data_IF_875244378523
#
_entry.id   IF_875244378523
#
_cell.length_a   1.000
_cell.length_b   1.000
_cell.length_c   1.000
_cell.angle_alpha   90.00
_cell.angle_beta   90.00
_cell.angle_gamma   90.00
#
_symmetry.space_group_name_H-M   'P 1'
#
loop_
_entity.id
_entity.type
_entity.pdbx_description
1 polymer ?
#
# COMPACT_ATOMS: atom_id res chain seq x y z
N UNK A 1 8.59 9.25 12.20
CA UNK A 1 7.50 8.26 11.79
C UNK A 1 7.97 6.51 12.11
N UNK A 2 7.75 6.16 13.38
CA UNK A 2 8.31 4.54 12.91
C UNK A 2 7.61 3.41 12.28
N UNK A 3 7.93 2.67 11.86
CA UNK A 3 7.24 1.61 11.62
C UNK A 3 5.95 0.79 12.20
N UNK A 4 6.51 0.61 13.61
CA UNK A 4 5.13 0.17 14.58
C UNK A 4 3.92 1.49 14.77
N UNK A 5 4.51 3.08 14.66
CA UNK A 5 3.66 4.54 14.45
C UNK A 5 2.81 4.40 12.83
N UNK A 6 3.18 3.88 11.77
CA UNK A 6 2.80 3.45 10.92
C UNK A 6 2.17 2.34 10.67
N UNK A 7 2.33 1.43 11.27
CA UNK A 7 1.52 0.47 11.24
C UNK A 7 0.15 0.32 12.00
N UNK A 8 -0.21 0.91 12.94
CA UNK A 8 -0.80 1.29 14.26
C UNK A 8 -1.90 2.48 13.23
N UNK A 9 -1.33 3.14 12.52
CA UNK A 9 -2.55 4.12 11.69
C UNK A 9 -3.38 3.29 10.60
N UNK A 10 -2.42 2.46 9.93
CA UNK A 10 -2.79 1.82 9.00
C UNK A 10 -3.61 0.55 8.87
N UNK A 11 -3.80 0.15 10.33
CA UNK A 11 -4.39 -0.80 11.04
C UNK A 11 -5.68 -0.33 11.14
N UNK A 12 -5.92 0.92 12.06
CA UNK A 12 -7.39 1.84 12.21
C UNK A 12 -7.91 1.66 10.98
N UNK A 13 -7.36 1.93 9.35
CA UNK A 13 -8.45 2.02 8.66
C UNK A 13 -8.73 0.67 8.49
N UNK A 14 -9.80 0.39 8.48
CA UNK A 14 -10.65 -0.53 7.87
C UNK A 14 -11.24 -0.68 6.00
N UNK A 15 -10.05 -1.66 5.92
CA UNK A 15 -9.95 -1.77 4.56
C UNK A 15 -10.25 -3.68 3.79
N UNK A 16 -11.01 -3.93 4.33
CA UNK A 16 -11.72 -5.44 4.36
C UNK A 16 -12.44 -5.30 2.73
N UNK A 17 -11.84 -6.54 1.78
CA UNK A 17 -11.63 -6.64 0.42
C UNK A 17 -13.01 -6.10 -0.23
N UNK A 18 -14.34 -6.52 0.85
CA UNK A 18 -15.79 -6.16 0.19
C UNK A 18 -15.90 -4.86 0.47
N UNK A 19 -15.15 -3.40 0.82
CA UNK A 19 -15.21 -2.14 1.01
C UNK A 19 -14.23 -1.07 0.18
N UNK A 20 -14.59 -0.01 0.02
CA UNK A 20 -13.49 0.44 -0.84
C UNK A 20 -12.57 0.53 -0.09
N UNK A 21 -11.20 0.87 -0.75
CA UNK A 21 -9.70 0.82 -0.08
C UNK A 21 -9.48 2.40 -0.11
N UNK A 22 -10.43 3.49 -0.67
CA UNK A 22 -10.20 4.91 -0.83
C UNK A 22 -9.14 5.68 0.09
N UNK A 23 -9.90 4.99 1.22
CA UNK A 23 -9.48 5.95 2.60
C UNK A 23 -7.45 5.18 3.29
N UNK A 24 -7.44 4.01 2.74
CA UNK A 24 -6.49 3.49 2.96
C UNK A 24 -5.17 4.16 1.46
N UNK A 25 -5.45 4.46 0.49
CA UNK A 25 -4.82 4.84 -0.41
C UNK A 25 -4.20 5.99 -0.39
N UNK A 26 -5.67 6.91 0.07
CA UNK A 26 -5.66 8.06 0.39
C UNK A 26 -4.23 8.83 1.58
N UNK A 27 -4.37 7.91 2.56
CA UNK A 27 -3.46 7.86 3.78
C UNK A 27 -1.69 7.78 2.78
N UNK A 28 -1.63 6.63 2.23
CA UNK A 28 -0.82 6.01 1.65
C UNK A 28 0.30 7.36 0.71
N UNK A 29 -1.07 7.73 -0.29
CA UNK A 29 -0.55 8.81 -0.81
C UNK A 29 0.13 10.17 0.00
N UNK A 30 -0.93 11.10 0.52
CA UNK A 30 -0.01 12.02 1.52
C UNK A 30 1.02 11.66 2.32
N UNK A 31 1.35 10.16 2.39
CA UNK A 31 2.50 9.59 3.27
C UNK A 31 4.17 9.74 2.39
N UNK A 32 3.53 9.29 0.91
CA UNK A 32 4.29 9.14 -0.25
C UNK A 32 4.81 10.80 -1.02
N UNK A 33 3.29 11.29 -0.99
CA UNK A 33 4.16 12.74 -1.42
C UNK A 33 4.79 13.69 -0.37
N UNK A 34 4.58 13.58 0.58
CA UNK A 34 5.20 14.00 1.91
C UNK A 34 6.62 13.47 1.85
N UNK A 35 7.12 12.13 1.69
CA UNK A 35 8.08 12.02 1.34
C UNK A 35 8.99 12.62 -0.37
N UNK A 36 7.87 12.87 -1.05
CA UNK A 36 8.92 13.89 -2.19
C UNK A 36 8.53 12.68 -3.34
N UNK A 37 7.85 11.46 -3.12
CA UNK A 37 7.22 10.65 -4.51
C UNK A 37 6.61 11.04 -5.46
N UNK A 38 6.98 10.71 -6.68
CA UNK A 38 5.41 10.46 -7.84
C UNK A 38 4.66 10.12 -7.75
N UNK A 39 3.29 10.12 -7.88
CA UNK A 39 2.08 9.47 -7.60
C UNK A 39 1.27 9.04 -8.52
N UNK A 40 0.92 7.34 -9.11
CA UNK A 40 -0.02 7.70 -10.27
C UNK A 40 -1.03 6.89 -9.56
N UNK A 41 -2.40 6.82 -9.34
CA UNK A 41 -3.32 6.45 -8.83
C UNK A 41 -4.00 6.22 -10.14
N UNK A 42 -4.55 4.49 -9.78
CA UNK A 42 -5.25 3.40 -10.90
C UNK A 42 -6.73 3.31 -10.30
N UNK A 43 -7.76 3.98 -10.58
CA UNK A 43 -8.95 3.71 -10.26
C UNK A 43 -9.72 2.53 -11.11
N UNK A 44 -10.44 1.55 -10.65
CA UNK A 44 -11.55 0.62 -11.03
C UNK A 44 -12.43 0.74 -10.43
N UNK A 45 -13.63 -0.19 -10.68
CA UNK A 45 -14.63 -0.56 -9.95
C UNK A 45 -14.84 -1.94 -9.89
N UNK A 46 -14.41 -2.81 -8.64
CA UNK A 46 -14.83 -4.13 -8.85
C UNK A 46 -16.43 -4.97 -9.33
N UNK A 47 -16.57 -6.21 -9.50
CA UNK A 47 -17.55 -6.40 -10.11
C UNK A 47 -18.82 -5.91 -8.84
N UNK A 48 -19.12 -5.52 -8.13
CA UNK A 48 -20.24 -4.74 -7.30
C UNK A 48 -20.48 -3.50 -7.29
N UNK A 49 -19.41 -3.03 -8.34
CA UNK A 49 -19.53 -1.64 -8.31
C UNK A 49 -18.57 -0.16 -7.56
N UNK A 50 -18.07 -1.38 -6.65
CA UNK A 50 -17.01 -0.90 -5.70
C UNK A 50 -16.24 0.00 -6.48
N UNK A 51 -15.83 0.89 -5.82
CA UNK A 51 -14.59 1.57 -6.20
C UNK A 51 -13.17 1.20 -5.84
N UNK A 52 -12.25 1.16 -6.23
CA UNK A 52 -10.92 0.69 -5.90
C UNK A 52 -9.80 1.54 -6.27
N UNK A 53 -8.90 1.35 -5.94
CA UNK A 53 -7.53 1.76 -6.36
C UNK A 53 -6.05 1.03 -6.11
N UNK A 54 -5.66 1.27 -7.44
CA UNK A 54 -3.78 0.65 -7.31
C UNK A 54 -3.28 2.13 -7.09
N UNK A 55 -2.18 2.23 -6.69
CA UNK A 55 -1.31 3.17 -6.26
C UNK A 55 0.17 2.80 -6.57
N UNK A 56 1.17 4.05 -7.55
CA UNK A 56 2.06 3.83 -7.43
C UNK A 56 2.90 5.04 -6.79
N UNK A 57 4.08 4.97 -6.60
CA UNK A 57 4.55 5.75 -6.03
C UNK A 57 6.65 5.43 -6.29
N UNK A 58 6.57 6.66 -6.94
CA UNK A 58 8.25 6.10 -7.71
C UNK A 58 9.07 7.43 -7.41
N UNK A 59 9.91 6.94 -6.81
CA UNK A 59 11.48 7.76 -6.35
C UNK A 59 12.49 7.66 -7.51
N UNK A 60 12.69 8.70 -7.78
CA UNK A 60 14.41 8.37 -8.84
C UNK A 60 13.91 9.31 -10.34
N UNK A 61 12.84 9.10 -10.52
CA UNK A 61 12.78 9.20 -12.04
C UNK A 61 10.87 10.00 -12.17
N UNK A 62 10.77 10.11 -13.68
CA UNK A 62 9.05 11.08 -13.97
C UNK A 62 8.49 9.72 -14.20
N UNK A 63 7.28 9.52 -14.29
CA UNK A 63 6.50 8.12 -14.92
C UNK A 63 6.59 8.39 -16.71
N UNK A 64 7.05 7.43 -17.30
CA UNK A 64 7.32 7.65 -18.73
C UNK A 64 7.29 5.73 -18.94
N UNK A 65 6.67 6.22 -20.33
CA UNK A 65 7.19 4.35 -20.78
C UNK A 65 8.61 3.94 -20.65
N UNK A 66 9.78 5.00 -21.13
CA UNK A 66 10.62 4.41 -20.87
C UNK A 66 11.59 4.22 -19.50
N UNK A 67 10.64 4.51 -18.62
CA UNK A 67 10.75 4.27 -16.79
C UNK A 67 11.34 3.22 -16.77
N UNK A 68 12.65 2.23 -16.68
CA UNK A 68 12.83 1.17 -15.75
C UNK A 68 13.41 1.09 -13.91
N UNK A 69 12.48 0.44 -13.81
CA UNK A 69 12.35 0.24 -12.22
C UNK A 69 13.09 -0.97 -11.75
N UNK A 70 14.32 -0.40 -11.37
CA UNK A 70 15.24 -1.53 -10.43
C UNK A 70 14.54 -2.19 -9.53
N UNK A 71 13.48 -1.63 -8.42
CA UNK A 71 13.23 -2.29 -7.64
C UNK A 71 11.57 -1.71 -6.90
N UNK A 72 10.71 -2.59 -7.09
CA UNK A 72 9.39 -2.84 -6.44
C UNK A 72 8.92 -3.08 -5.49
N UNK A 73 8.94 -2.15 -4.46
CA UNK A 73 8.75 -2.79 -3.19
C UNK A 73 6.66 -3.27 -3.48
N UNK A 74 6.32 -4.28 -3.68
CA UNK A 74 4.86 -4.55 -3.95
C UNK A 74 3.91 -4.90 -2.25
N UNK A 75 3.04 -4.29 -2.24
CA UNK A 75 1.91 -4.97 -1.20
C UNK A 75 0.60 -4.72 -1.84
N UNK A 76 -0.55 -5.33 -0.84
CA UNK A 76 -1.92 -4.90 -1.05
C UNK A 76 -2.18 -4.07 0.18
N UNK A 77 -3.24 -3.63 -0.08
CA UNK A 77 -4.11 -2.37 0.90
C UNK A 77 -5.25 -3.26 1.71
N UNK A 78 -6.14 -4.20 0.91
CA UNK A 78 -7.14 -5.00 1.60
C UNK A 78 -6.62 -6.01 2.47
N UNK A 79 -7.70 -6.42 3.13
CA UNK A 79 -7.85 -7.63 4.65
C UNK A 79 -9.10 -8.44 4.19
N UNK A 80 -8.47 -9.49 4.90
CA UNK A 80 -10.02 -10.66 4.81
C UNK A 80 -10.67 -9.81 6.12
N UNK A 81 -11.81 -10.64 6.07
CA UNK A 81 -12.91 -9.90 7.06
C UNK A 81 -12.30 -10.45 8.90
N UNK A 82 -12.84 -9.74 9.53
CA UNK A 82 -12.74 -10.63 10.93
C UNK A 82 -13.93 -10.55 11.63
N UNK A 83 -13.85 -11.25 12.52
CA UNK A 83 -14.72 -11.60 13.48
C UNK A 83 -15.78 -10.43 14.33
N UNK A 84 -16.58 -9.75 14.22
CA UNK A 84 -17.16 -9.00 14.78
C UNK A 84 -16.85 -8.60 16.58
N UNK A 85 -16.84 -10.03 17.16
CA UNK A 85 -16.48 -10.40 18.59
C UNK A 85 -15.02 -9.39 18.72
N UNK A 86 -13.88 -9.59 17.77
CA UNK A 86 -12.98 -9.26 18.38
C UNK A 86 -12.35 -7.48 17.90
N UNK A 87 -12.97 -7.16 19.30
CA UNK A 87 -13.06 -5.86 19.21
C UNK A 87 -11.71 -4.31 19.05
N UNK A 88 -10.96 -5.70 18.90
CA UNK A 88 -9.05 -4.37 18.52
C UNK A 88 -9.13 -5.18 17.54
N UNK A 89 -9.84 -5.49 16.82
CA UNK A 89 -9.72 -5.83 15.25
C UNK A 89 -8.77 -4.50 14.36
N UNK A 90 -9.26 -3.22 14.41
CA UNK A 90 -9.08 -2.34 13.77
C UNK A 90 -7.65 -1.61 15.15
N UNK A 91 -7.22 -1.92 15.87
CA UNK A 91 -6.58 -1.51 17.28
C UNK A 91 -5.43 -2.22 17.17
N UNK A 92 -3.80 -1.57 16.57
CA UNK A 92 -2.79 -1.97 16.81
C UNK A 92 -2.48 -2.61 18.20
N UNK A 93 -2.25 -3.47 19.00
CA UNK A 93 -1.58 -4.38 20.22
C UNK A 93 -0.77 -4.44 19.98
N UNK A 94 -0.07 -4.90 21.08
CA UNK A 94 0.98 -5.22 21.66
C UNK A 94 1.00 -6.30 22.94
N UNK A 95 1.50 -7.49 22.57
CA UNK A 95 1.31 -8.91 23.72
C UNK A 95 2.64 -9.48 23.19
N UNK A 96 3.50 -9.45 24.52
CA UNK A 96 4.77 -10.66 24.23
C UNK A 96 5.39 -10.45 23.27
N UNK A 97 5.80 -9.27 22.96
CA UNK A 97 6.64 -8.35 21.84
C UNK A 97 6.50 -8.59 20.57
N UNK A 98 5.24 -9.22 20.35
CA UNK A 98 4.21 -9.03 19.14
C UNK A 98 3.02 -8.31 19.03
N UNK A 99 2.59 -7.88 17.50
CA UNK A 99 1.86 -6.86 17.71
C UNK A 99 0.81 -7.44 17.28
N UNK A 100 -0.69 -6.97 17.41
CA UNK A 100 -1.69 -7.72 16.96
C UNK A 100 -2.74 -6.50 16.08
N UNK A 101 -3.39 -6.91 15.11
CA UNK A 101 -4.56 -5.87 14.62
C UNK A 101 -4.82 -6.85 13.27
N UNK A 102 -5.97 -6.21 12.67
CA UNK A 102 -6.32 -7.30 11.18
C UNK A 102 -5.49 -6.14 10.07
N UNK A 103 -4.51 -7.58 9.37
CA UNK A 103 -4.06 -7.25 8.40
C UNK A 103 -2.97 -6.23 9.20
N UNK A 104 -2.29 -7.01 10.30
CA UNK A 104 -1.08 -6.11 11.06
C UNK A 104 0.59 -7.24 10.33
N UNK A 105 -0.44 -8.46 10.00
CA UNK A 105 0.95 -8.88 9.50
C UNK A 105 0.69 -9.43 7.39
N UNK A 106 -0.69 -9.65 7.63
CA UNK A 106 -0.20 -9.55 5.93
C UNK A 106 -1.37 -8.49 5.38
N UNK A 107 -1.23 -7.42 4.95
CA UNK A 107 0.33 -6.98 4.92
C UNK A 107 0.92 -5.33 4.94
N UNK A 108 -0.25 -4.95 6.07
CA UNK A 108 0.31 -3.67 6.41
C UNK A 108 1.62 -3.54 6.93
N UNK A 109 1.82 -4.54 7.43
CA UNK A 109 3.28 -4.67 8.21
C UNK A 109 4.56 -3.91 7.45
N UNK A 110 4.63 -4.57 6.52
CA UNK A 110 5.11 -4.96 5.21
C UNK A 110 5.35 -3.46 4.29
N UNK A 111 3.96 -2.73 4.33
CA UNK A 111 3.88 -1.33 3.59
C UNK A 111 4.56 -0.53 4.76
N UNK A 112 4.43 -0.32 6.24
CA UNK A 112 5.02 0.21 7.11
C UNK A 112 5.96 0.31 7.14
N UNK A 113 6.62 -0.86 7.03
CA UNK A 113 8.23 -1.00 6.71
C UNK A 113 9.03 -0.34 5.76
N UNK A 114 8.04 -0.60 4.59
CA UNK A 114 8.84 0.38 3.26
C UNK A 114 8.15 1.61 3.03
N UNK A 115 7.02 2.11 3.73
CA UNK A 115 7.42 3.45 3.90
C UNK A 115 8.67 4.41 4.63
N UNK A 116 8.89 3.64 6.12
CA UNK A 116 9.66 3.84 6.62
C UNK A 116 11.09 3.97 6.16
N UNK A 117 11.52 2.95 5.76
CA UNK A 117 12.57 2.64 4.88
C UNK A 117 12.80 3.65 3.65
N UNK A 118 11.87 3.86 2.97
CA UNK A 118 11.87 4.90 1.76
C UNK A 118 12.50 6.44 2.27
N UNK A 119 11.63 6.48 3.59
CA UNK A 119 11.49 8.04 4.12
C UNK A 119 13.03 8.38 4.94
N UNK A 120 13.79 6.94 5.00
CA UNK A 120 15.24 7.04 5.20
C UNK A 120 16.13 7.51 4.42
N UNK A 121 16.03 7.30 2.91
CA UNK A 121 16.69 7.62 1.99
C UNK A 121 16.83 9.06 1.12
N UNK A 122 17.76 9.46 1.33
CA UNK A 122 17.92 10.63 0.57
C UNK A 122 17.78 10.14 -1.03
N UNK A 123 16.44 10.64 -1.50
CA UNK A 123 16.31 10.39 -2.85
C UNK A 123 16.88 10.88 -3.75
N UNK A 124 17.79 11.69 -3.69
CA UNK A 124 18.47 12.95 -4.88
C UNK A 124 19.92 11.71 -5.04
N UNK A 125 20.88 10.87 -4.19
CA UNK A 125 21.59 9.63 -4.33
C UNK A 125 21.08 8.58 -4.94
N UNK A 126 19.71 8.63 -4.89
CA UNK A 126 19.25 7.27 -5.96
C UNK A 126 19.58 6.95 -7.56
N UNK A 127 21.07 6.02 -7.45
CA UNK A 127 21.61 5.58 -8.63
C UNK A 127 20.15 5.20 -9.80
N UNK A 128 19.20 4.71 -9.13
CA UNK A 128 18.43 4.01 -10.58
C UNK A 128 16.77 4.18 -9.80
N UNK A 129 15.34 4.37 -10.08
CA UNK A 129 14.45 4.22 -9.91
C UNK A 129 13.81 2.68 -9.06
N UNK A 130 13.25 3.47 -8.05
CA UNK A 130 12.26 2.69 -6.90
C UNK A 130 11.13 3.07 -6.78
N UNK A 131 10.29 1.92 -6.96
CA UNK A 131 8.59 2.09 -7.01
C UNK A 131 7.97 1.56 -5.89
N UNK A 132 7.28 2.26 -5.08
CA UNK A 132 6.22 1.71 -3.68
C UNK A 132 4.58 1.39 -5.02
N UNK A 133 4.36 0.17 -4.65
CA UNK A 133 3.46 -0.48 -5.55
C UNK A 133 2.39 -0.73 -4.82
N UNK A 134 0.92 -0.37 -4.57
CA UNK A 134 0.38 -0.62 -3.61
C UNK A 134 -1.10 -0.72 -4.25
N UNK A 135 -1.77 -2.36 -4.34
CA UNK A 135 -2.51 -3.06 -5.00
C UNK A 135 -3.76 -3.12 -3.86
N UNK A 136 -5.10 -3.08 -5.09
CA UNK A 136 -6.28 -3.78 -4.13
C UNK A 136 -6.70 -5.24 -4.56
N UNK A 137 -7.61 -5.56 -3.20
CA UNK A 137 -8.47 -7.32 -4.29
C UNK A 137 -7.40 -8.08 -4.16
N UNK A 138 -6.24 -7.84 -3.56
CA UNK A 138 -5.20 -9.58 -3.68
C UNK A 138 -5.93 -10.82 -2.86
N UNK A 139 -6.92 -10.30 -2.07
CA UNK A 139 -7.52 -11.54 -0.95
C UNK A 139 -8.99 -12.08 -1.20
N UNK A 140 -8.71 -11.39 -2.91
CA UNK A 140 -10.23 -12.23 -3.30
C UNK A 140 -9.61 -12.35 -4.84
N UNK A 141 -8.40 -12.13 -5.02
CA UNK A 141 -7.97 -13.04 -6.08
C UNK A 141 -6.84 -12.43 -6.89
N UNK A 142 -6.29 -11.35 -6.64
CA UNK A 142 -5.13 -10.50 -7.19
C UNK A 142 -5.67 -9.77 -8.24
N UNK A 143 -6.72 -9.05 -8.23
CA UNK A 143 -7.37 -8.23 -9.03
C UNK A 143 -6.67 -6.85 -9.28
N UNK A 144 -6.81 -6.26 -7.97
CA UNK A 144 -6.00 -5.15 -8.58
C UNK A 144 -4.08 -5.48 -9.56
N UNK A 145 -3.52 -6.29 -8.96
CA UNK A 145 -2.52 -6.47 -9.36
C UNK A 145 -2.65 -7.08 -10.83
N UNK A 146 -3.62 -7.89 -11.12
CA UNK A 146 -4.03 -8.33 -12.75
C UNK A 146 -4.20 -6.84 -13.30
N UNK A 147 -5.22 -5.70 -12.56
CA UNK A 147 -5.45 -5.02 -13.41
C UNK A 147 -4.02 -4.02 -13.52
N UNK A 148 -3.17 -4.24 -12.78
CA UNK A 148 -1.85 -3.14 -13.04
C UNK A 148 -0.92 -4.12 -14.09
N UNK A 149 -1.06 -4.79 -13.99
CA UNK A 149 -0.41 -6.07 -15.61
C UNK A 149 -1.23 -5.69 -16.92
N UNK A 150 -2.18 -5.45 -16.83
CA UNK A 150 -2.88 -5.29 -17.98
C UNK A 150 -2.68 -4.01 -18.27
N UNK A 151 -2.57 -2.96 -17.66
CA UNK A 151 -2.79 -1.56 -17.90
C UNK A 151 -1.00 -0.86 -18.65
N UNK A 152 -0.29 -2.13 -18.77
CA UNK A 152 1.19 -1.99 -19.45
C UNK A 152 2.02 -0.90 -18.76
N UNK A 153 1.87 0.31 -18.45
CA UNK A 153 2.39 1.45 -18.87
C UNK A 153 3.01 1.73 -17.58
N UNK A 154 3.13 1.13 -16.71
CA UNK A 154 4.22 1.51 -15.41
C UNK A 154 5.26 1.11 -14.77
N UNK A 155 5.73 -0.25 -14.94
CA UNK A 155 6.76 -0.38 -14.75
C UNK A 155 7.46 -1.63 -16.05
N UNK A 156 8.61 -1.22 -16.65
CA UNK A 156 9.52 -2.18 -17.36
C UNK A 156 10.64 -2.57 -16.81
#
# INVERSE_FOLDING_TARGET
MTAQQTLAELVAIDSVSSRSNVEIVDYLASRCEAIGLKLKRLPYADVSGIEKLNLIALAGAEFSDATAVELALVGHTDTVPYDPSWSEALQLTERDGKLFGRGACDTKAFIAASLTAIAAVDLKTLGRPLALVFTADEEVGLIGAKRLAEARALLR
#
